data_IF_165951137587
#
_entry.id   IF_165951137587
#
_cell.length_a   1.000
_cell.length_b   1.000
_cell.length_c   1.000
_cell.angle_alpha   90.00
_cell.angle_beta   90.00
_cell.angle_gamma   90.00
#
_symmetry.space_group_name_H-M   'P 1'
#
loop_
_entity.id
_entity.type
_entity.pdbx_description
1 polymer ?
#
# COMPACT_ATOMS: atom_id res chain seq x y z
N UNK A 1 4.62 -5.63 23.98
CA UNK A 1 5.89 -5.25 23.38
C UNK A 1 5.42 -3.94 22.24
N UNK A 2 5.74 -2.71 21.95
CA UNK A 2 5.20 -2.03 21.35
C UNK A 2 4.28 -2.19 19.95
N UNK A 3 3.24 -2.45 19.48
CA UNK A 3 2.37 -2.89 18.14
C UNK A 3 3.27 -1.21 17.75
N UNK A 4 3.55 -1.33 16.74
CA UNK A 4 4.18 0.17 15.82
C UNK A 4 2.37 0.28 15.59
N UNK A 5 2.67 1.58 16.08
CA UNK A 5 1.42 2.82 16.04
C UNK A 5 1.05 2.94 14.76
N UNK A 6 2.56 2.53 13.75
CA UNK A 6 2.18 3.04 12.34
C UNK A 6 1.46 2.14 11.91
N UNK A 7 0.83 1.20 12.23
CA UNK A 7 -0.22 0.14 11.52
C UNK A 7 -1.10 0.19 12.56
N UNK A 8 -2.09 0.32 11.75
CA UNK A 8 -3.82 1.09 12.02
C UNK A 8 -4.10 -0.48 11.44
N UNK A 9 -4.96 -0.69 12.10
CA UNK A 9 -5.93 -2.31 11.83
C UNK A 9 -7.98 -1.48 11.76
N UNK A 10 -8.34 -1.01 10.57
CA UNK A 10 -9.79 -1.13 10.20
C UNK A 10 -10.59 -3.12 10.71
N UNK A 11 -11.21 -3.16 11.41
CA UNK A 11 -12.25 -3.65 12.03
C UNK A 11 -11.30 -5.40 12.20
N UNK A 12 -10.70 -5.51 12.88
CA UNK A 12 -10.22 -6.78 12.96
C UNK A 12 -9.33 -7.42 11.65
N UNK A 13 -8.74 -6.70 11.07
CA UNK A 13 -8.72 -7.63 9.32
C UNK A 13 -7.54 -8.87 10.47
N UNK A 14 -6.59 -7.88 11.03
CA UNK A 14 -5.51 -9.50 11.65
C UNK A 14 -6.02 -9.21 13.29
N UNK A 15 -5.99 -10.72 13.88
CA UNK A 15 -6.17 -10.65 15.07
C UNK A 15 -5.43 -10.15 15.97
N UNK A 16 -5.60 -8.75 16.82
CA UNK A 16 -4.56 -8.08 17.79
C UNK A 16 -3.82 -9.14 18.80
N UNK A 17 -4.31 -9.81 18.92
CA UNK A 17 -3.19 -11.18 19.31
C UNK A 17 -2.60 -11.70 18.77
N UNK A 18 -2.29 -11.34 17.67
CA UNK A 18 -1.03 -11.69 16.72
C UNK A 18 -0.34 -10.83 16.72
N UNK A 19 0.01 -9.60 16.90
CA UNK A 19 0.49 -8.48 16.78
C UNK A 19 1.16 -8.66 18.38
N UNK A 20 0.17 -8.65 19.54
CA UNK A 20 0.86 -8.27 20.98
C UNK A 20 1.53 -9.75 21.81
N UNK A 21 1.51 -10.81 21.02
CA UNK A 21 1.67 -12.23 21.73
C UNK A 21 3.40 -12.41 21.58
N UNK A 22 4.08 -12.89 22.82
CA UNK A 22 5.19 -12.81 22.64
C UNK A 22 5.40 -14.32 22.65
N UNK A 23 4.67 -15.22 21.74
CA UNK A 23 4.68 -16.29 21.30
C UNK A 23 6.47 -16.12 20.37
N UNK A 24 7.09 -17.08 20.24
CA UNK A 24 8.24 -17.72 19.61
C UNK A 24 7.82 -18.21 18.16
N UNK A 25 6.78 -18.42 18.18
CA UNK A 25 6.46 -19.22 16.95
C UNK A 25 4.61 -18.94 16.64
N UNK A 26 4.82 -18.11 15.36
CA UNK A 26 2.85 -17.20 14.61
C UNK A 26 2.70 -16.41 15.33
N UNK A 27 3.75 -15.52 16.14
CA UNK A 27 3.59 -14.19 16.04
C UNK A 27 3.63 -13.11 14.74
N UNK A 28 3.47 -11.79 14.74
CA UNK A 28 3.63 -11.18 14.00
C UNK A 28 5.29 -10.68 14.07
N UNK A 29 5.89 -10.72 15.11
CA UNK A 29 7.20 -10.59 15.31
C UNK A 29 7.90 -11.45 15.03
N UNK A 30 7.68 -13.10 14.86
CA UNK A 30 8.61 -14.02 14.71
C UNK A 30 8.00 -13.75 13.03
N UNK A 31 7.27 -13.52 12.82
CA UNK A 31 7.30 -13.57 10.90
C UNK A 31 7.71 -12.27 10.10
N UNK A 32 8.17 -11.21 11.17
CA UNK A 32 9.49 -10.09 10.73
C UNK A 32 10.70 -10.62 10.31
N UNK A 33 10.68 -11.24 12.01
CA UNK A 33 12.34 -12.18 12.16
C UNK A 33 12.70 -12.76 11.30
N UNK A 34 11.84 -13.70 10.77
CA UNK A 34 11.76 -14.64 9.65
C UNK A 34 12.14 -13.94 8.15
N UNK A 35 11.29 -12.68 7.71
CA UNK A 35 11.35 -11.76 6.74
C UNK A 35 12.80 -11.33 6.50
N UNK A 36 13.08 -10.71 7.43
CA UNK A 36 14.28 -9.87 8.23
C UNK A 36 15.35 -10.96 7.78
N UNK A 37 15.76 -12.56 8.36
CA UNK A 37 16.87 -13.14 7.63
C UNK A 37 17.02 -13.80 6.16
N UNK A 38 15.89 -14.01 5.54
CA UNK A 38 15.76 -13.95 4.22
C UNK A 38 16.44 -12.68 3.41
N UNK A 39 16.33 -11.29 3.98
CA UNK A 39 16.67 -10.51 3.22
C UNK A 39 18.25 -10.47 3.85
N UNK A 40 18.30 -10.48 4.77
CA UNK A 40 19.69 -10.68 5.13
C UNK A 40 20.40 -11.53 4.87
N UNK A 41 19.97 -12.68 3.89
CA UNK A 41 20.67 -13.86 3.43
C UNK A 41 20.93 -14.11 1.58
N UNK A 42 19.98 -12.43 1.43
CA UNK A 42 20.00 -12.42 0.10
C UNK A 42 20.83 -11.94 -0.89
N UNK A 43 21.81 -11.64 -2.04
CA UNK A 43 22.49 -11.60 -3.05
C UNK A 43 21.90 -10.68 -3.74
N UNK A 44 20.88 -10.48 -3.92
CA UNK A 44 20.18 -9.38 -4.63
C UNK A 44 19.41 -8.36 -4.22
N UNK A 45 19.23 -7.15 -4.64
CA UNK A 45 18.44 -6.18 -3.87
C UNK A 45 16.65 -6.23 -3.45
N UNK A 46 16.74 -6.45 -1.89
CA UNK A 46 15.46 -6.80 -1.16
C UNK A 46 14.25 -5.16 -1.39
N UNK A 47 13.58 -5.55 -0.84
CA UNK A 47 11.81 -4.31 -0.35
C UNK A 47 13.14 -3.20 0.42
N UNK A 48 13.46 -4.19 1.69
CA UNK A 48 14.24 -3.72 2.23
C UNK A 48 15.64 -2.69 2.06
N UNK A 49 16.54 -3.14 1.38
CA UNK A 49 17.82 -2.92 1.08
C UNK A 49 17.48 -1.59 -0.29
N UNK A 50 15.78 -1.58 -0.81
CA UNK A 50 15.94 -0.58 -1.46
C UNK A 50 15.54 0.38 -1.02
N UNK A 51 14.18 0.26 0.16
CA UNK A 51 13.41 1.34 0.83
C UNK A 51 14.68 2.40 1.66
N UNK A 52 15.78 1.10 2.67
CA UNK A 52 16.58 1.80 3.04
C UNK A 52 17.64 2.58 2.66
N UNK A 53 17.63 2.57 1.09
CA UNK A 53 18.26 3.13 0.20
C UNK A 53 17.70 5.25 -0.04
N UNK A 54 16.21 4.57 -0.19
CA UNK A 54 15.17 5.69 -1.19
C UNK A 54 14.61 6.42 0.91
N UNK A 55 14.98 5.85 1.51
CA UNK A 55 13.97 6.41 2.76
C UNK A 55 13.85 8.17 2.93
N UNK A 56 14.90 8.51 2.95
CA UNK A 56 15.27 9.77 3.11
C UNK A 56 14.06 10.95 1.99
N UNK A 57 14.46 10.09 0.89
CA UNK A 57 13.79 11.23 -0.35
C UNK A 57 12.28 10.68 -0.36
N UNK A 58 12.09 9.64 0.43
CA UNK A 58 10.68 9.39 0.43
C UNK A 58 9.82 9.83 1.60
N UNK A 59 10.72 10.40 2.93
CA UNK A 59 10.22 11.02 3.98
C UNK A 59 10.13 12.36 3.26
N UNK A 60 10.85 12.92 3.27
CA UNK A 60 10.84 14.44 1.72
C UNK A 60 9.56 14.72 1.17
N UNK A 61 9.17 13.64 0.42
CA UNK A 61 8.43 13.61 -0.76
C UNK A 61 7.16 13.05 -0.19
N UNK A 62 7.12 12.35 0.60
CA UNK A 62 6.16 12.02 1.29
C UNK A 62 5.43 13.36 2.18
N UNK A 63 6.21 14.29 3.02
CA UNK A 63 5.68 15.06 3.86
C UNK A 63 5.58 16.25 2.64
N UNK A 64 6.30 16.51 1.82
CA UNK A 64 5.69 17.37 0.85
C UNK A 64 4.22 17.46 0.09
N UNK A 65 3.85 16.19 0.02
CA UNK A 65 2.85 15.80 -0.62
C UNK A 65 1.39 16.37 0.25
N UNK A 66 1.50 16.75 1.86
CA UNK A 66 0.24 17.09 2.58
C UNK A 66 1.32 18.33 2.95
N UNK A 67 2.01 18.91 2.62
CA UNK A 67 2.58 20.21 2.82
C UNK A 67 1.39 21.28 2.86
N UNK A 68 1.12 22.20 3.32
CA UNK A 68 0.58 23.88 2.91
C UNK A 68 1.62 24.66 1.73
N UNK A 69 2.69 24.70 2.20
CA UNK A 69 3.96 24.96 0.94
C UNK A 69 3.95 24.28 -0.20
N UNK A 70 3.16 22.89 -0.41
CA UNK A 70 3.18 21.64 -1.88
C UNK A 70 2.12 22.79 -2.53
N UNK A 71 2.83 22.01 -3.84
CA UNK A 71 1.70 22.45 -5.06
C UNK A 71 0.25 22.43 -4.49
N UNK A 72 -0.11 23.70 -5.43
CA UNK A 72 -1.69 24.28 -4.82
C UNK A 72 -2.48 23.56 -6.16
N UNK A 73 -2.01 23.92 -7.75
CA UNK A 73 -2.15 23.22 -8.47
C UNK A 73 -2.72 21.60 -8.56
N UNK A 74 -3.72 21.33 -8.96
CA UNK A 74 -4.38 20.41 -8.44
C UNK A 74 -3.67 19.35 -9.87
N UNK A 75 -3.11 19.65 -10.81
CA UNK A 75 -2.86 18.87 -11.63
C UNK A 75 -0.65 18.59 -11.14
N UNK A 76 -0.19 19.54 -11.22
CA UNK A 76 1.07 19.71 -9.89
C UNK A 76 1.07 18.52 -8.84
N UNK A 77 0.15 19.05 -7.96
CA UNK A 77 0.18 17.74 -7.01
C UNK A 77 -0.32 16.04 -7.19
N UNK A 78 -1.18 15.94 -8.12
CA UNK A 78 -1.10 14.68 -8.82
C UNK A 78 -0.40 14.20 -9.43
N UNK A 79 0.43 14.70 -10.04
CA UNK A 79 1.90 14.88 -10.35
C UNK A 79 3.35 13.95 -9.70
N UNK A 80 3.55 14.72 -8.67
CA UNK A 80 3.96 14.73 -7.50
C UNK A 80 4.12 13.26 -6.85
N UNK A 81 2.17 12.97 -6.33
CA UNK A 81 1.46 11.84 -6.29
C UNK A 81 2.37 10.96 -6.70
N UNK A 82 1.67 10.57 -7.86
CA UNK A 82 2.85 9.41 -9.24
C UNK A 82 3.89 9.25 -8.96
N UNK A 83 4.97 10.70 -8.65
CA UNK A 83 6.16 10.29 -8.71
C UNK A 83 6.89 9.53 -7.62
N UNK A 84 5.88 10.00 -6.31
CA UNK A 84 6.18 9.25 -5.41
C UNK A 84 5.65 7.54 -5.22
N UNK A 85 4.58 7.46 -5.66
CA UNK A 85 3.63 5.98 -5.80
C UNK A 85 5.00 5.23 -7.18
N UNK A 86 5.51 5.78 -7.59
CA UNK A 86 6.14 4.77 -9.34
C UNK A 86 7.57 4.79 -8.27
N UNK A 87 8.10 5.80 -7.17
CA UNK A 87 8.98 5.34 -6.22
C UNK A 87 8.66 4.01 -5.38
N UNK A 88 7.59 4.34 -4.57
CA UNK A 88 6.93 2.95 -3.83
C UNK A 88 7.11 1.54 -4.58
N UNK A 89 6.35 2.07 -6.04
CA UNK A 89 6.19 0.59 -7.11
C UNK A 89 7.86 0.15 -6.60
N UNK A 90 8.52 0.68 -7.16
CA UNK A 90 9.94 0.17 -7.29
C UNK A 90 10.56 -0.53 -6.10
N UNK A 91 10.65 0.60 -4.58
CA UNK A 91 11.35 0.10 -3.76
C UNK A 91 10.68 -1.15 -3.36
N UNK A 92 8.92 -1.46 -3.33
CA UNK A 92 8.79 -2.76 -2.89
C UNK A 92 8.65 -3.65 -4.45
N UNK A 93 9.36 -3.65 -5.67
CA UNK A 93 9.37 -4.66 -6.14
C UNK A 93 8.70 -5.08 -7.02
N UNK A 94 7.92 -3.96 -7.07
CA UNK A 94 6.42 -4.47 -8.39
C UNK A 94 6.78 -4.21 -9.72
N UNK A 95 7.70 -3.22 -10.01
CA UNK A 95 8.45 -2.86 -11.05
C UNK A 95 9.33 -4.08 -11.66
N UNK A 96 9.69 -5.31 -11.03
CA UNK A 96 10.90 -6.49 -11.35
C UNK A 96 10.60 -6.87 -12.37
N UNK A 97 10.84 -7.00 -13.23
CA UNK A 97 11.04 -8.35 -14.55
C UNK A 97 10.04 -9.61 -14.34
N UNK A 98 9.88 -9.76 -13.46
CA UNK A 98 9.05 -10.97 -12.84
C UNK A 98 8.07 -10.80 -13.01
N UNK A 99 7.11 -9.71 -13.13
CA UNK A 99 5.97 -9.52 -13.19
C UNK A 99 5.28 -8.92 -14.46
N UNK A 100 4.06 -9.57 -14.61
CA UNK A 100 3.41 -8.78 -15.79
C UNK A 100 2.21 -7.53 -14.79
N UNK A 101 2.48 -6.75 -15.57
CA UNK A 101 1.55 -5.32 -15.40
C UNK A 101 0.39 -5.02 -16.55
N UNK A 102 -0.79 -4.88 -16.11
CA UNK A 102 -1.45 -3.81 -16.42
C UNK A 102 -2.47 -3.10 -15.73
N UNK A 103 -2.75 -1.86 -16.29
CA UNK A 103 -2.98 -0.37 -15.77
C UNK A 103 -4.27 0.03 -16.33
N UNK A 104 -4.86 0.36 -16.12
CA UNK A 104 -6.35 0.68 -15.99
C UNK A 104 -6.99 2.01 -15.38
N UNK A 105 -6.65 2.91 -16.03
CA UNK A 105 -6.82 4.21 -14.62
C UNK A 105 -5.49 4.20 -13.46
N UNK A 106 -6.37 3.91 -12.54
CA UNK A 106 -5.23 4.32 -10.91
C UNK A 106 -5.07 3.07 -11.07
N UNK A 107 -5.87 2.00 -11.76
CA UNK A 107 -5.63 0.31 -10.89
C UNK A 107 -4.64 -0.22 -11.81
N UNK A 108 -3.33 -0.46 -11.52
CA UNK A 108 -2.64 -1.24 -11.81
C UNK A 108 -2.33 -2.39 -11.10
N UNK A 109 -3.02 -3.94 -12.30
CA UNK A 109 -2.81 -5.59 -12.07
C UNK A 109 -1.14 -5.37 -11.71
N UNK A 110 -1.15 -6.62 -10.99
CA UNK A 110 0.28 -7.32 -11.03
C UNK A 110 0.28 -9.02 -10.64
N UNK A 111 0.84 -9.94 -11.84
CA UNK A 111 0.57 -10.97 -11.99
C UNK A 111 1.94 -11.42 -11.78
N UNK A 112 2.11 -12.91 -11.23
CA UNK A 112 3.62 -13.24 -11.89
C UNK A 112 3.33 -14.39 -13.07
N UNK A 113 4.20 -14.48 -13.56
CA UNK A 113 4.32 -15.66 -15.01
C UNK A 113 3.64 -17.02 -14.11
N UNK A 114 2.89 -17.55 -15.63
CA UNK A 114 1.94 -18.94 -14.92
C UNK A 114 1.03 -18.42 -14.25
N UNK A 115 0.80 -17.39 -13.05
CA UNK A 115 -0.43 -17.35 -12.53
C UNK A 115 -1.64 -16.67 -13.30
N UNK A 116 -2.38 -17.29 -14.34
CA UNK A 116 -3.48 -17.36 -15.40
C UNK A 116 -4.68 -17.31 -15.13
N UNK A 117 -4.67 -17.26 -13.74
CA UNK A 117 -6.51 -16.89 -13.63
C UNK A 117 -6.44 -15.43 -12.30
N UNK A 118 -7.07 -14.26 -13.01
CA UNK A 118 -6.99 -13.28 -11.92
C UNK A 118 -5.63 -12.76 -11.93
N UNK A 119 -5.22 -11.29 -11.39
CA UNK A 119 -4.06 -10.51 -11.02
C UNK A 119 -4.26 -11.00 -9.55
N UNK A 120 -3.30 -11.29 -8.86
CA UNK A 120 -3.38 -11.46 -7.49
C UNK A 120 -3.41 -10.30 -6.31
N UNK A 121 -3.00 -9.49 -7.29
CA UNK A 121 -3.13 -7.88 -6.33
C UNK A 121 -3.16 -6.73 -7.79
N UNK A 122 -3.82 -5.61 -7.00
CA UNK A 122 -4.03 -4.68 -7.41
C UNK A 122 -3.31 -3.47 -6.55
N UNK A 123 -2.56 -2.94 -7.83
CA UNK A 123 -1.84 -1.36 -6.93
C UNK A 123 -3.29 -0.34 -7.53
N UNK A 124 -3.62 0.37 -6.25
CA UNK A 124 -4.57 1.64 -6.47
C UNK A 124 -3.94 2.80 -6.14
N UNK A 125 -3.82 3.63 -7.12
CA UNK A 125 -3.40 5.45 -6.64
C UNK A 125 -4.32 6.16 -6.51
N UNK A 126 -4.27 6.35 -5.49
CA UNK A 126 -5.11 7.58 -4.41
C UNK A 126 -4.83 8.91 -4.40
N UNK A 127 -5.40 9.60 -4.36
CA UNK A 127 -5.02 11.27 -3.78
C UNK A 127 -4.32 10.78 -2.65
N UNK A 128 -3.10 11.52 -1.92
CA UNK A 128 -2.48 12.05 -0.49
C UNK A 128 -3.28 11.86 0.16
N UNK A 129 -3.59 11.66 1.10
CA UNK A 129 -4.97 11.77 2.95
C UNK A 129 -4.06 12.47 3.65
N UNK A 130 -4.46 12.95 4.79
CA UNK A 130 -3.68 13.27 6.26
C UNK A 130 -3.96 11.97 7.21
N UNK A 131 -5.58 11.32 7.15
CA UNK A 131 -5.86 10.26 8.24
C UNK A 131 -6.69 9.50 7.15
N UNK A 132 -6.33 7.79 7.35
CA UNK A 132 -7.30 6.81 6.66
C UNK A 132 -8.69 7.01 6.37
N UNK A 133 -8.87 7.83 7.52
CA UNK A 133 -10.73 7.75 7.11
C UNK A 133 -11.10 8.47 6.21
N UNK A 134 -10.29 9.63 5.71
CA UNK A 134 -10.72 10.32 4.88
C UNK A 134 -10.71 9.58 3.54
N UNK A 135 -10.01 8.59 2.83
CA UNK A 135 -9.45 7.61 2.24
C UNK A 135 -10.64 6.77 1.80
N UNK A 136 -11.62 5.94 2.90
CA UNK A 136 -12.35 5.28 3.17
C UNK A 136 -13.99 6.13 3.32
N UNK A 137 -13.55 7.34 2.45
CA UNK A 137 -15.20 8.18 2.33
C UNK A 137 -16.04 7.95 0.84
N UNK A 138 -16.54 7.15 1.04
CA UNK A 138 -17.16 6.71 -0.06
C UNK A 138 -17.34 7.60 -1.39
N UNK A 139 -17.96 8.69 -0.58
CA UNK A 139 -18.96 9.32 -1.78
C UNK A 139 -18.04 10.62 -2.04
N UNK A 140 -16.27 10.46 -1.54
CA UNK A 140 -15.39 11.75 -1.88
C UNK A 140 -14.53 11.07 -2.69
N UNK A 141 -14.23 12.27 -4.08
CA UNK A 141 -12.87 11.69 -5.01
C UNK A 141 -11.17 11.51 -4.43
N UNK A 142 -11.51 10.21 -3.89
CA UNK A 142 -10.40 9.76 -2.96
C UNK A 142 -9.56 8.88 -3.78
N UNK A 143 -9.52 8.93 -5.59
CA UNK A 143 -8.90 8.19 -6.59
C UNK A 143 -8.00 9.73 -7.02
N UNK A 144 -6.88 8.84 -7.21
CA UNK A 144 -5.53 10.26 -7.96
C UNK A 144 -6.37 10.53 -9.28
N UNK A 145 -7.26 9.73 -10.04
CA UNK A 145 -7.85 10.01 -11.44
C UNK A 145 -8.99 8.66 -11.67
N UNK A 146 -9.90 9.30 -11.60
CA UNK A 146 -11.49 8.91 -12.06
C UNK A 146 -10.87 7.31 -12.74
N UNK A 147 -11.78 6.27 -12.10
CA UNK A 147 -11.45 4.71 -12.66
C UNK A 147 -12.58 4.38 -14.02
N UNK A 148 -12.15 4.35 -15.24
CA UNK A 148 -13.45 4.43 -16.22
C UNK A 148 -13.46 3.08 -16.94
N UNK A 149 -13.47 1.47 -16.64
CA UNK A 149 -13.15 0.46 -17.34
C UNK A 149 -14.15 0.84 -18.32
N UNK A 150 -15.15 1.08 -18.53
CA UNK A 150 -15.85 1.36 -19.68
C UNK A 150 -16.41 2.82 -19.83
N UNK A 151 -17.20 2.61 -21.39
CA UNK A 151 -18.08 3.81 -21.08
C UNK A 151 -19.38 4.47 -20.61
N UNK A 152 -19.71 3.46 -19.23
CA UNK A 152 -20.77 3.65 -19.05
C UNK A 152 -20.43 4.04 -17.35
N UNK A 153 -18.94 2.97 -17.07
CA UNK A 153 -18.57 3.37 -15.38
C UNK A 153 -17.97 4.27 -14.97
N UNK A 154 -18.21 4.68 -14.28
CA UNK A 154 -17.35 5.94 -13.58
C UNK A 154 -16.69 5.84 -12.23
N UNK A 155 -15.94 5.34 -11.51
CA UNK A 155 -15.63 5.44 -10.44
C UNK A 155 -14.57 6.51 -9.53
N UNK A 156 -15.27 7.48 -8.50
CA UNK A 156 -13.96 8.24 -8.25
C UNK A 156 -13.48 7.93 -6.52
N UNK A 157 -13.98 7.19 -6.29
CA UNK A 157 -13.74 6.85 -4.99
C UNK A 157 -12.97 5.48 -4.51
N UNK A 158 -12.06 5.27 -3.59
CA UNK A 158 -11.24 4.20 -2.98
C UNK A 158 -12.00 3.00 -2.90
N UNK A 159 -12.99 3.11 -1.77
CA UNK A 159 -14.23 2.06 -1.34
C UNK A 159 -14.84 1.72 -2.64
N UNK A 160 -15.24 2.54 -3.10
CA UNK A 160 -16.18 1.71 -4.44
C UNK A 160 -15.04 0.84 -5.79
N UNK A 161 -13.88 1.52 -5.75
CA UNK A 161 -12.99 0.55 -6.64
C UNK A 161 -12.99 -0.57 -6.20
N UNK A 162 -12.64 -0.85 -4.48
CA UNK A 162 -12.24 -1.68 -4.16
C UNK A 162 -13.48 -3.20 -3.86
N UNK A 163 -14.73 -1.93 -3.88
CA UNK A 163 -15.67 -2.74 -4.05
C UNK A 163 -16.28 -3.87 -5.58
N UNK A 164 -15.76 -2.62 -6.42
CA UNK A 164 -15.86 -3.51 -7.93
C UNK A 164 -14.88 -4.29 -8.51
N UNK A 165 -13.97 -3.94 -7.97
CA UNK A 165 -12.86 -5.21 -8.42
C UNK A 165 -12.79 -6.26 -7.89
N UNK A 166 -13.75 -6.00 -6.19
CA UNK A 166 -13.47 -7.35 -5.39
C UNK A 166 -14.66 -8.22 -6.09
N UNK A 167 -15.82 -7.92 -6.55
CA UNK A 167 -16.96 -8.45 -6.97
C UNK A 167 -16.73 -9.18 -8.20
N UNK A 168 -15.70 -8.72 -9.05
CA UNK A 168 -15.01 -8.78 -10.53
C UNK A 168 -15.57 -10.36 -10.47
N UNK A 169 -15.40 -11.43 -11.38
CA UNK A 169 -14.97 -13.10 -11.45
C UNK A 169 -13.81 -13.02 -11.54
N UNK A 170 -12.66 -12.38 -12.54
CA UNK A 170 -11.50 -12.86 -12.78
C UNK A 170 -11.11 -11.54 -11.58
N UNK A 171 -11.34 -10.59 -10.71
CA UNK A 171 -10.97 -9.77 -9.40
C UNK A 171 -9.58 -10.23 -8.54
N UNK A 172 -8.95 -9.30 -8.39
CA UNK A 172 -8.07 -9.36 -7.67
C UNK A 172 -8.08 -10.22 -5.86
N UNK A 173 -7.35 -10.93 -5.52
CA UNK A 173 -7.02 -11.47 -3.51
C UNK A 173 -7.01 -10.17 -2.87
N UNK A 174 -6.07 -9.23 -3.69
CA UNK A 174 -5.35 -8.91 -2.68
C UNK A 174 -5.49 -6.98 -3.17
N UNK A 175 -5.49 -6.08 -2.39
CA UNK A 175 -5.18 -4.63 -3.18
C UNK A 175 -4.45 -4.01 -2.23
N UNK A 176 -3.64 -3.02 -2.74
CA UNK A 176 -2.49 -2.36 -2.06
C UNK A 176 -2.97 -0.90 -2.38
N UNK A 177 -3.73 0.16 -1.63
CA UNK A 177 -3.64 0.97 -2.05
C UNK A 177 -2.54 2.59 -1.52
N UNK A 178 -2.01 3.36 -2.23
CA UNK A 178 -1.17 4.19 -1.98
C UNK A 178 -1.82 5.48 -2.25
N UNK A 179 -1.64 5.93 -0.94
CA UNK A 179 -2.61 7.40 -0.61
C UNK A 179 -1.57 8.52 0.42
N UNK A 180 -0.09 8.67 -0.51
CA UNK A 180 0.38 9.59 0.37
C UNK A 180 1.21 8.84 1.04
N UNK A 181 1.41 9.55 2.29
CA UNK A 181 1.55 8.72 4.03
C UNK A 181 0.80 7.20 3.83
N UNK A 182 -0.05 6.96 3.59
CA UNK A 182 -0.87 6.06 4.10
C UNK A 182 -0.92 4.98 2.60
N UNK A 183 -0.40 3.93 3.66
CA UNK A 183 -0.30 2.29 2.34
C UNK A 183 -1.44 1.89 3.25
N UNK A 184 -2.61 1.50 2.60
CA UNK A 184 -3.86 0.20 2.78
C UNK A 184 -3.50 -0.93 1.94
N UNK A 185 -3.43 -2.28 2.74
CA UNK A 185 -3.50 -3.58 2.65
C UNK A 185 -5.07 -4.00 3.07
N UNK A 186 -5.59 -4.48 1.51
CA UNK A 186 -7.01 -5.48 2.18
C UNK A 186 -6.90 -6.30 1.25
N UNK A 187 -8.10 -7.51 1.45
CA UNK A 187 -8.41 -8.63 1.11
C UNK A 187 -9.72 -8.59 0.50
N UNK A 188 -10.08 -9.44 -0.63
CA UNK A 188 -11.47 -9.69 -1.27
C UNK A 188 -12.45 -10.44 -0.22
N UNK A 189 -11.75 -10.87 0.35
CA UNK A 189 -12.88 -11.69 1.67
C UNK A 189 -13.12 -10.73 2.73
N UNK A 190 -12.66 -10.00 3.29
CA UNK A 190 -12.80 -9.12 4.66
C UNK A 190 -13.11 -8.01 4.31
N UNK A 191 -12.74 -7.51 2.86
CA UNK A 191 -13.15 -6.15 2.59
C UNK A 191 -14.69 -5.63 2.43
N UNK A 192 -15.62 -6.29 2.51
CA UNK A 192 -16.86 -6.29 2.74
C UNK A 192 -17.44 -5.84 4.10
N UNK A 193 -16.64 -6.88 5.24
CA UNK A 193 -16.74 -6.52 6.77
C UNK A 193 -16.13 -5.30 7.18
N UNK A 194 -15.61 -4.24 6.02
CA UNK A 194 -14.71 -2.82 6.71
C UNK A 194 -13.19 -3.55 6.91
N UNK A 195 -12.75 -4.58 6.60
CA UNK A 195 -11.50 -4.53 7.35
C UNK A 195 -10.05 -4.22 6.21
N UNK A 196 -9.40 -3.83 6.87
CA UNK A 196 -7.98 -3.39 6.36
C UNK A 196 -6.97 -3.33 7.68
N UNK A 197 -5.78 -3.37 6.86
CA UNK A 197 -4.72 -2.95 7.20
C UNK A 197 -3.81 -1.67 6.80
N UNK A 198 -3.49 -0.56 7.49
CA UNK A 198 -3.09 0.85 7.18
C UNK A 198 -1.74 0.86 7.68
N UNK A 199 -0.69 0.94 6.92
CA UNK A 199 0.74 1.76 7.09
C UNK A 199 0.64 2.74 6.98
N UNK A 200 1.37 3.84 8.41
CA UNK A 200 1.73 5.41 8.50
C UNK A 200 3.42 5.54 7.79
N UNK A 201 3.41 5.22 6.05
CA UNK A 201 4.91 5.29 5.77
C UNK A 201 5.51 6.47 6.23
N UNK A 202 4.89 7.70 6.17
CA UNK A 202 5.50 8.97 7.00
C UNK A 202 6.57 8.46 8.16
N UNK A 203 5.52 8.51 9.11
CA UNK A 203 5.87 8.04 10.25
C UNK A 203 7.08 6.82 10.43
N UNK A 204 7.28 6.07 9.58
CA UNK A 204 7.95 4.91 9.63
C UNK A 204 9.44 5.33 9.24
N UNK A 205 9.22 6.30 7.93
CA UNK A 205 10.19 6.83 7.37
C UNK A 205 11.22 7.94 8.30
N UNK A 206 10.44 8.47 9.68
CA UNK A 206 11.14 9.47 10.53
C UNK A 206 11.39 8.39 11.53
N UNK A 207 10.89 7.54 11.92
CA UNK A 207 11.52 6.75 13.30
C UNK A 207 12.41 5.91 12.83
N UNK A 208 13.10 5.76 11.61
CA UNK A 208 13.91 4.64 11.20
C UNK A 208 14.16 3.90 11.81
N UNK A 209 13.22 2.74 12.66
CA UNK A 209 13.33 1.47 13.24
C UNK A 209 13.95 0.64 12.76
N UNK A 210 15.48 0.74 12.41
CA UNK A 210 16.35 -0.33 11.54
C UNK A 210 16.63 -1.52 12.54
N UNK A 211 15.75 -1.78 13.97
CA UNK A 211 16.48 -2.71 14.71
C UNK A 211 16.12 -4.30 13.98
N UNK A 212 16.84 -5.04 14.50
CA UNK A 212 16.24 -6.61 14.02
C UNK A 212 14.70 -6.96 14.36
N UNK A 213 13.40 -6.71 13.77
CA UNK A 213 12.25 -7.11 14.22
C UNK A 213 11.98 -5.75 14.27
N UNK A 214 12.19 -4.40 14.07
CA UNK A 214 11.68 -3.17 14.02
C UNK A 214 10.80 -3.29 12.50
N UNK A 215 10.30 -1.83 12.49
CA UNK A 215 9.75 -1.38 10.99
C UNK A 215 10.30 -1.40 9.88
N UNK A 216 11.37 -1.85 10.08
CA UNK A 216 12.68 -1.83 8.99
C UNK A 216 13.70 -2.85 8.79
#
# INVERSE_FOLDING_TARGET
MPSSDAILLGEDFISEHFFTTDATKESFQARVIARRKDWDAAEVPTARSRFTAERAALETTLADLTSPNGSTDPAGHAEAARTVYATLRRVLGYDDAGYHTHRTGPALAVSAPGITAGAPLVLIEATPVDAVDDLLEKDAPTLLEPWEPDETTRVTSVPRLLSALFVAEDGPDFALVLAGRWLLLTEKVRWAEGRYLAVDLQLVCERNETKRGGEI
#
